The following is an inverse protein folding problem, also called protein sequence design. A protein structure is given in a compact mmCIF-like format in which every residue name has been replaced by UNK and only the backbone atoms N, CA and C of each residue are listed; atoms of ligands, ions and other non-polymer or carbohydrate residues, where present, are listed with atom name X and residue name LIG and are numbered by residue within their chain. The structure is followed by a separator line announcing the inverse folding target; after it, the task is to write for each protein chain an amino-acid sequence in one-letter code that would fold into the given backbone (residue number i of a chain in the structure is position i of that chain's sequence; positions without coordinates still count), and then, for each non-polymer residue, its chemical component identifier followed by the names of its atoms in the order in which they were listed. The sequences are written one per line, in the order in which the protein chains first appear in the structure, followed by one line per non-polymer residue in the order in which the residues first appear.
data_IF_722707722173
#
_entry.id   IF_722707722173
#
_cell.length_a   1.000
_cell.length_b   1.000
_cell.length_c   1.000
_cell.angle_alpha   90.00
_cell.angle_beta   90.00
_cell.angle_gamma   90.00
#
_symmetry.space_group_name_H-M   'P 1'
#
loop_
_entity.id
_entity.type
_entity.pdbx_description
1 polymer ?
#
# COMPACT_ATOMS: atom_id res chain seq x y z
N UNK A 1 17.59 -7.22 23.20
CA UNK A 1 16.49 -6.57 23.10
C UNK A 1 14.95 -6.47 23.85
N UNK A 2 14.14 -7.89 23.58
CA UNK A 2 13.09 -8.36 24.37
C UNK A 2 13.56 -8.29 25.51
N UNK A 3 14.39 -8.27 26.75
CA UNK A 3 14.91 -7.98 27.96
C UNK A 3 14.41 -6.64 28.43
N UNK A 4 15.35 -6.39 27.97
CA UNK A 4 14.59 -4.21 28.00
C UNK A 4 13.32 -4.03 27.76
N UNK A 5 12.67 -4.43 26.65
CA UNK A 5 11.56 -4.20 26.82
C UNK A 5 10.37 -4.44 27.71
N UNK A 6 10.42 -5.77 28.01
CA UNK A 6 9.42 -6.84 29.36
C UNK A 6 10.36 -5.69 30.33
N UNK A 7 11.34 -5.17 30.90
CA UNK A 7 11.54 -4.59 32.00
C UNK A 7 11.33 -2.89 31.79
N UNK A 8 10.29 -2.49 30.90
CA UNK A 8 9.80 -1.02 30.57
C UNK A 8 8.22 -1.36 31.49
N UNK A 9 7.77 -2.47 30.74
CA UNK A 9 6.30 -2.78 31.50
C UNK A 9 5.97 -3.68 32.36
N UNK A 10 7.55 -3.87 33.27
CA UNK A 10 7.52 -4.07 35.00
C UNK A 10 7.72 -2.87 35.53
N UNK A 11 8.22 -2.01 34.66
CA UNK A 11 8.37 -0.48 35.46
C UNK A 11 7.42 0.34 35.70
N UNK A 12 6.41 0.48 34.51
CA UNK A 12 5.28 1.18 34.70
C UNK A 12 4.07 0.25 34.51
N UNK A 13 4.22 -0.86 35.36
CA UNK A 13 3.22 -1.38 35.80
C UNK A 13 1.70 -1.77 34.54
N UNK A 14 2.60 -2.46 33.50
CA UNK A 14 1.97 -2.45 32.19
C UNK A 14 1.53 -4.11 32.39
N UNK A 15 0.23 -4.38 33.15
CA UNK A 15 -0.04 -5.46 32.68
C UNK A 15 -0.34 -6.47 31.75
N UNK A 16 -0.10 -6.11 30.53
CA UNK A 16 -0.34 -6.77 29.31
C UNK A 16 1.18 -7.83 28.73
N UNK A 17 0.52 -9.04 28.82
CA UNK A 17 1.79 -10.02 28.80
C UNK A 17 2.04 -9.75 27.28
N UNK A 18 3.40 -9.33 26.92
CA UNK A 18 3.92 -9.71 25.70
C UNK A 18 4.13 -10.87 24.86
N UNK A 19 4.02 -11.31 23.50
CA UNK A 19 3.61 -12.42 23.16
C UNK A 19 4.66 -12.63 22.67
N UNK A 20 6.22 -12.34 22.81
CA UNK A 20 7.26 -12.70 22.43
C UNK A 20 7.52 -13.64 21.31
N UNK A 21 7.44 -14.70 21.79
CA UNK A 21 7.50 -15.82 21.02
C UNK A 21 7.09 -15.96 19.71
N UNK A 22 5.90 -15.05 19.61
CA UNK A 22 4.96 -14.84 18.26
C UNK A 22 5.89 -13.66 17.78
N UNK A 23 6.23 -12.82 18.27
CA UNK A 23 6.71 -11.21 17.30
C UNK A 23 7.61 -11.65 17.03
N UNK A 24 9.04 -12.90 17.51
CA UNK A 24 10.13 -13.08 17.10
C UNK A 24 10.37 -13.43 15.38
N UNK A 25 9.00 -14.37 15.63
CA UNK A 25 9.03 -15.29 14.34
C UNK A 25 8.06 -14.03 12.91
N UNK A 26 8.55 -13.09 13.42
CA UNK A 26 7.35 -11.85 12.32
C UNK A 26 6.26 -12.11 11.62
N UNK A 27 5.05 -13.06 12.32
CA UNK A 27 4.10 -12.71 11.64
C UNK A 27 3.48 -11.70 11.68
N UNK A 28 2.92 -11.35 10.93
CA UNK A 28 2.10 -10.05 10.34
C UNK A 28 1.36 -10.09 11.24
N UNK A 29 0.22 -10.99 11.42
CA UNK A 29 -1.14 -10.86 12.59
C UNK A 29 -1.08 -10.36 14.00
N UNK A 30 0.28 -10.92 14.36
CA UNK A 30 1.17 -10.91 16.01
C UNK A 30 1.74 -9.46 15.94
N UNK A 31 2.25 -8.91 15.46
CA UNK A 31 3.43 -8.03 14.97
C UNK A 31 1.58 -6.49 14.81
N UNK A 32 0.76 -6.67 14.11
CA UNK A 32 -0.11 -5.90 14.00
C UNK A 32 -1.06 -5.70 15.11
N UNK A 33 -1.33 -6.84 15.77
CA UNK A 33 -2.06 -7.14 16.72
C UNK A 33 -1.51 -6.09 18.23
N UNK A 34 -0.48 -6.27 17.83
CA UNK A 34 0.64 -5.72 19.28
C UNK A 34 0.96 -4.13 19.04
N UNK A 35 1.18 -3.75 17.58
CA UNK A 35 0.82 -2.33 17.27
C UNK A 35 -0.08 -1.73 17.59
N UNK A 36 -1.50 -2.14 17.33
CA UNK A 36 -2.44 -1.80 17.31
C UNK A 36 -2.72 -1.48 18.72
N UNK A 37 -2.69 -2.35 19.56
CA UNK A 37 -2.77 -1.85 21.04
C UNK A 37 -1.75 -0.68 21.57
N UNK A 38 -0.29 -0.50 20.95
CA UNK A 38 0.47 0.35 21.58
C UNK A 38 0.63 1.60 20.65
N UNK A 39 -0.17 1.96 20.25
CA UNK A 39 -1.06 3.08 19.43
C UNK A 39 -2.19 3.77 20.31
N UNK A 40 -3.08 2.81 20.71
CA UNK A 40 -4.08 2.86 21.35
C UNK A 40 -3.07 3.32 23.16
N UNK A 41 -2.33 3.01 23.56
CA UNK A 41 -1.79 3.00 24.84
C UNK A 41 -0.89 4.16 24.85
N UNK A 42 -0.45 4.88 23.50
CA UNK A 42 0.12 6.23 23.18
C UNK A 42 -0.87 7.11 23.44
N UNK A 43 -1.90 7.02 22.43
CA UNK A 43 -2.94 7.99 22.91
C UNK A 43 -3.25 8.01 23.83
N UNK A 44 -3.87 7.59 24.76
CA UNK A 44 -4.17 7.64 26.15
C UNK A 44 -3.20 7.89 26.93
N UNK A 45 -1.76 7.93 26.87
CA UNK A 45 -0.71 8.31 28.42
C UNK A 45 -0.42 9.02 27.77
N UNK A 46 0.22 9.69 26.31
CA UNK A 46 1.25 10.42 25.87
C UNK A 46 0.89 12.01 26.45
N UNK A 47 1.40 13.02 27.30
CA UNK A 47 1.43 14.43 27.65
C UNK A 47 1.28 14.98 25.98
N UNK A 48 1.71 15.08 25.31
CA UNK A 48 1.55 15.75 24.13
C UNK A 48 3.06 16.55 23.86
N UNK A 49 4.12 16.33 24.77
CA UNK A 49 5.34 16.80 24.20
C UNK A 49 6.23 16.55 23.27
N UNK A 50 7.26 16.92 23.00
CA UNK A 50 8.25 16.37 21.51
C UNK A 50 9.13 15.29 22.16
N UNK A 51 9.04 14.80 20.80
CA UNK A 51 10.37 13.48 21.45
C UNK A 51 10.94 13.03 20.01
N UNK A 52 12.23 13.74 19.86
CA UNK A 52 13.20 12.79 19.41
C UNK A 52 14.26 11.75 19.33
N UNK A 53 12.91 11.28 18.64
CA UNK A 53 14.16 9.30 18.37
C UNK A 53 15.34 9.15 18.01
N UNK A 54 15.28 10.39 17.30
CA UNK A 54 16.89 10.10 16.75
C UNK A 54 17.96 10.51 17.40
N UNK A 55 17.45 11.46 18.21
CA UNK A 55 19.00 12.03 19.37
C UNK A 55 19.15 10.99 20.31
N UNK A 56 17.64 9.93 20.58
CA UNK A 56 18.05 8.79 21.55
C UNK A 56 18.73 8.14 20.79
N UNK A 57 18.40 7.43 19.79
CA UNK A 57 19.39 6.72 19.08
C UNK A 57 20.73 6.74 19.49
N UNK A 58 21.59 7.94 19.05
CA UNK A 58 22.40 8.59 18.51
C UNK A 58 23.29 8.02 19.76
N UNK A 59 22.64 8.42 21.22
CA UNK A 59 22.94 7.87 22.46
C UNK A 59 23.35 6.76 23.08
N UNK A 60 22.67 5.82 21.90
CA UNK A 60 22.38 4.47 22.53
C UNK A 60 23.34 3.09 21.51
N UNK A 61 24.23 3.74 20.64
CA UNK A 61 25.29 3.07 19.80
C UNK A 61 24.79 2.03 18.99
N UNK A 62 23.29 2.05 18.99
CA UNK A 62 22.81 1.80 17.33
C UNK A 62 23.38 2.10 16.22
N UNK A 63 23.26 1.36 15.27
CA UNK A 63 23.81 1.97 14.05
C UNK A 63 22.91 2.38 13.04
N UNK A 64 23.20 3.26 12.09
CA UNK A 64 22.23 4.31 11.67
C UNK A 64 21.26 3.65 10.85
N UNK A 65 20.57 4.01 10.46
CA UNK A 65 19.13 3.58 9.64
C UNK A 65 19.49 3.79 8.54
N UNK A 66 19.56 3.36 7.28
CA UNK A 66 20.13 3.18 5.65
C UNK A 66 18.53 3.91 5.19
N UNK A 67 19.05 5.27 4.70
CA UNK A 67 18.09 6.05 4.00
C UNK A 67 16.96 5.85 2.88
N UNK A 68 15.58 5.28 3.60
CA UNK A 68 14.77 5.19 2.71
C UNK A 68 14.29 6.18 2.94
N UNK A 69 13.20 6.57 1.27
CA UNK A 69 13.06 7.19 0.89
C UNK A 69 11.32 8.03 1.62
N UNK A 70 11.38 9.53 1.90
CA UNK A 70 10.38 10.17 2.23
C UNK A 70 9.06 9.68 1.29
N UNK A 71 7.89 9.38 2.00
CA UNK A 71 6.46 9.10 1.45
C UNK A 71 5.22 10.47 2.50
N UNK A 72 5.61 11.20 1.87
CA UNK A 72 4.99 12.44 2.83
C UNK A 72 3.29 12.47 2.50
N UNK A 73 3.19 11.92 3.57
CA UNK A 73 1.67 11.98 4.02
C UNK A 73 0.52 13.28 4.34
N UNK A 74 -0.12 13.23 3.10
CA UNK A 74 -1.21 14.27 3.62
C UNK A 74 -2.11 14.36 4.70
N UNK A 75 -2.23 15.38 5.38
CA UNK A 75 -2.83 15.50 6.58
C UNK A 75 -4.36 15.64 6.22
N UNK A 76 -5.78 14.63 6.94
CA UNK A 76 -6.95 15.47 7.39
C UNK A 76 -7.44 14.41 8.57
N UNK A 77 -7.38 15.64 9.31
CA UNK A 77 -8.50 15.47 10.38
C UNK A 77 -9.95 15.45 9.79
N UNK A 78 -10.74 14.85 10.45
CA UNK A 78 -12.29 14.87 11.28
C UNK A 78 -13.29 13.95 11.60
N UNK A 79 -13.80 13.97 12.62
CA UNK A 79 -15.09 12.98 12.29
C UNK A 79 -15.58 12.45 13.24
N UNK A 80 -15.77 12.62 14.73
CA UNK A 80 -16.90 12.46 15.90
C UNK A 80 -17.84 11.53 15.92
N UNK A 81 -17.68 10.22 16.27
CA UNK A 81 -19.27 10.14 16.94
C UNK A 81 -19.02 9.10 17.75
N UNK A 82 -19.85 8.99 19.25
CA UNK A 82 -19.81 8.55 20.05
C UNK A 82 -20.56 6.96 20.36
N UNK A 83 -20.91 6.27 20.67
CA UNK A 83 -21.71 5.09 21.15
C UNK A 83 -21.13 4.31 22.11
N UNK A 84 -21.67 4.08 23.47
CA UNK A 84 -21.90 3.06 23.78
C UNK A 84 -22.09 1.37 23.74
N UNK A 85 -21.31 0.83 25.53
CA UNK A 85 -20.95 -0.49 25.38
C UNK A 85 -22.31 -0.98 26.68
N UNK A 86 -23.33 -1.64 26.64
CA UNK A 86 -23.07 -2.73 27.73
C UNK A 86 -22.84 -4.56 27.23
N UNK A 87 -22.07 -5.20 27.38
CA UNK A 87 -22.68 -6.67 28.09
C UNK A 87 -22.92 -7.34 27.37
N UNK A 88 -22.46 -8.76 27.86
CA UNK A 88 -22.39 -10.18 27.88
C UNK A 88 -22.85 -11.37 27.03
N UNK A 89 -21.91 -12.47 27.16
CA UNK A 89 -22.66 -13.34 27.00
C UNK A 89 -22.10 -14.45 25.64
N UNK A 90 -21.52 -15.50 25.76
CA UNK A 90 -21.86 -16.69 24.99
C UNK A 90 -21.43 -16.86 23.34
N UNK A 91 -20.96 -17.46 23.16
CA UNK A 91 -20.61 -18.42 21.95
C UNK A 91 -21.26 -17.77 20.61
N UNK A 92 -19.99 -17.20 20.18
CA UNK A 92 -20.05 -17.16 18.85
C UNK A 92 -18.60 -17.98 18.22
N UNK A 93 -18.25 -19.00 17.81
CA UNK A 93 -17.61 -19.65 17.05
C UNK A 93 -16.45 -19.18 16.48
N UNK A 94 -15.18 -18.82 16.26
CA UNK A 94 -14.30 -19.54 14.81
C UNK A 94 -14.96 -19.12 13.45
N UNK A 95 -15.06 -17.61 13.62
CA UNK A 95 -15.55 -17.39 12.00
C UNK A 95 -14.88 -15.85 11.56
N UNK A 96 -13.81 -15.68 12.52
CA UNK A 96 -12.84 -14.58 12.56
C UNK A 96 -11.38 -14.99 11.17
N UNK A 97 -11.16 -16.58 11.70
CA UNK A 97 -9.89 -17.20 10.48
C UNK A 97 -9.85 -17.57 9.36
N UNK A 98 -11.45 -17.94 9.17
CA UNK A 98 -11.68 -18.39 7.71
C UNK A 98 -11.90 -17.09 6.18
N UNK A 99 -12.28 -15.64 7.48
CA UNK A 99 -12.62 -14.58 6.15
C UNK A 99 -11.61 -13.45 6.16
N UNK A 100 -10.08 -13.87 7.22
CA UNK A 100 -8.88 -13.51 6.97
C UNK A 100 -8.16 -14.02 5.73
N UNK A 101 -8.87 -15.98 5.80
CA UNK A 101 -7.67 -16.53 5.27
C UNK A 101 -8.29 -16.42 3.60
N UNK A 102 -9.45 -16.30 3.78
CA UNK A 102 -11.00 -15.98 2.36
C UNK A 102 -9.61 -14.49 1.64
N UNK A 103 -10.28 -13.73 2.38
CA UNK A 103 -9.95 -12.28 2.35
C UNK A 103 -8.39 -12.49 1.16
N UNK A 104 -7.57 -12.83 2.04
CA UNK A 104 -6.18 -13.39 1.79
C UNK A 104 -5.91 -13.85 0.30
N UNK A 105 -6.60 -14.87 0.36
CA UNK A 105 -6.74 -15.87 -1.08
C UNK A 105 -7.23 -14.54 -2.13
N UNK A 106 -8.36 -13.67 -2.06
CA UNK A 106 -8.83 -12.93 -2.68
C UNK A 106 -7.98 -12.35 -3.32
N UNK A 107 -7.04 -11.46 -2.06
CA UNK A 107 -5.86 -10.04 -2.72
C UNK A 107 -4.75 -10.64 -3.55
N UNK A 108 -4.46 -12.23 -3.08
CA UNK A 108 -3.53 -12.80 -3.90
C UNK A 108 -3.92 -13.04 -5.67
N UNK A 109 -5.17 -13.81 -5.67
CA UNK A 109 -5.93 -13.83 -6.55
C UNK A 109 -5.94 -12.86 -7.53
N UNK A 110 -6.33 -11.19 -6.80
CA UNK A 110 -6.49 -9.96 -7.45
C UNK A 110 -5.01 -9.61 -8.00
N UNK A 111 -4.04 -9.42 -7.33
CA UNK A 111 -2.46 -9.30 -7.51
C UNK A 111 -1.85 -10.37 -8.80
N UNK A 112 -2.32 -11.73 -9.36
CA UNK A 112 -1.99 -12.16 -10.15
C UNK A 112 -2.81 -11.42 -11.32
N UNK A 113 -4.01 -11.15 -11.36
CA UNK A 113 -4.95 -10.88 -12.21
C UNK A 113 -4.31 -9.90 -12.83
N UNK A 114 -4.06 -8.55 -11.75
CA UNK A 114 -3.74 -7.19 -12.20
C UNK A 114 -2.40 -7.81 -12.64
N UNK A 115 -0.96 -8.41 -12.82
CA UNK A 115 -0.17 -8.53 -12.77
C UNK A 115 -0.31 -9.55 -14.39
N UNK A 116 -1.16 -10.22 -14.51
CA UNK A 116 -1.49 -10.84 -15.85
C UNK A 116 -2.03 -9.63 -17.01
N UNK A 117 -2.79 -8.63 -16.19
CA UNK A 117 -3.54 -7.48 -17.25
C UNK A 117 -2.47 -6.63 -17.56
N UNK A 118 -0.96 -6.42 -16.65
CA UNK A 118 0.03 -5.04 -16.55
C UNK A 118 0.34 -5.89 -18.35
N UNK A 119 0.99 -7.26 -18.31
CA UNK A 119 1.58 -8.04 -19.11
C UNK A 119 0.80 -7.95 -20.38
N UNK A 120 -0.32 -7.78 -20.48
CA UNK A 120 -1.44 -7.81 -21.61
C UNK A 120 -1.72 -6.66 -22.10
N UNK A 121 -1.90 -5.66 -21.03
CA UNK A 121 -0.92 -3.87 -21.43
C UNK A 121 -0.11 -4.03 -22.22
N UNK A 122 0.84 -4.30 -21.60
CA UNK A 122 2.48 -4.09 -21.88
C UNK A 122 2.77 -4.60 -23.38
N UNK A 123 1.95 -5.88 -23.37
CA UNK A 123 2.25 -6.58 -25.06
C UNK A 123 1.45 -6.11 -26.11
N UNK A 124 0.01 -5.28 -25.72
CA UNK A 124 -0.47 -4.46 -26.73
C UNK A 124 0.16 -3.48 -26.92
N UNK A 125 0.44 -2.31 -25.66
CA UNK A 125 1.48 -1.03 -25.80
C UNK A 125 2.34 -1.52 -26.90
N UNK A 126 3.48 -2.65 -26.69
CA UNK A 126 4.31 -2.54 -27.57
C UNK A 126 4.13 -2.89 -29.21
N UNK A 127 3.01 -3.79 -29.33
CA UNK A 127 2.33 -3.74 -30.80
C UNK A 127 2.18 -2.59 -31.32
N UNK A 128 1.49 -1.59 -30.56
CA UNK A 128 1.41 -0.39 -31.29
C UNK A 128 2.10 0.70 -31.33
N UNK A 129 3.05 0.65 -30.31
CA UNK A 129 4.57 1.20 -30.47
C UNK A 129 4.71 0.46 -31.94
N UNK A 130 5.22 -0.20 -32.11
CA UNK A 130 5.98 -1.54 -33.26
C UNK A 130 5.37 -0.75 -34.76
N UNK A 131 3.95 -0.49 -34.56
CA UNK A 131 3.00 0.32 -36.14
C UNK A 131 3.33 1.59 -36.20
N UNK A 132 3.36 1.74 -34.80
CA UNK A 132 3.92 3.53 -34.82
C UNK A 132 5.23 3.84 -35.59
N UNK A 133 6.12 3.22 -35.11
CA UNK A 133 6.91 3.33 -35.84
C UNK A 133 7.78 2.73 -37.05
N UNK A 134 6.69 1.33 -38.09
CA UNK A 134 6.33 1.44 -39.04
C UNK A 134 5.73 2.58 -40.01
N UNK A 135 5.02 3.02 -39.25
CA UNK A 135 4.26 4.05 -40.15
C UNK A 135 5.49 5.53 -40.39
N UNK A 136 6.01 5.54 -38.97
CA UNK A 136 7.31 6.78 -39.75
C UNK A 136 8.24 6.76 -40.42
N UNK A 137 8.68 5.34 -40.51
CA UNK A 137 9.17 5.15 -41.57
C UNK A 137 9.04 5.00 -42.93
N UNK A 138 7.81 4.36 -43.11
CA UNK A 138 7.04 5.13 -44.38
C UNK A 138 6.60 5.85 -44.89
N UNK A 139 7.03 7.02 -43.88
CA UNK A 139 6.65 8.56 -44.39
C UNK A 139 7.75 9.49 -44.34
N UNK A 140 8.55 8.81 -44.03
CA UNK A 140 9.81 8.78 -44.15
C UNK A 140 10.97 8.92 -45.24
N UNK A 141 10.43 7.65 -45.39
CA UNK A 141 10.91 7.10 -46.92
C UNK A 141 10.07 7.50 -48.23
N UNK A 142 8.68 7.92 -48.29
CA UNK A 142 7.76 8.47 -48.74
C UNK A 142 6.44 9.16 -48.41
N UNK A 143 7.37 10.81 -48.20
CA UNK A 143 6.56 11.75 -47.81
C UNK A 143 4.93 12.29 -48.08
N UNK A 144 4.60 11.72 -49.48
CA UNK A 144 3.55 11.90 -49.80
C UNK A 144 2.32 11.51 -49.35
N UNK A 145 2.59 10.03 -48.79
CA UNK A 145 1.69 9.12 -47.83
C UNK A 145 1.20 9.72 -46.91
N UNK A 146 1.61 11.12 -46.45
CA UNK A 146 0.90 11.23 -45.43
C UNK A 146 0.17 12.87 -46.13
N UNK A 147 0.31 13.33 -47.26
CA UNK A 147 -0.50 15.09 -47.60
C UNK A 147 -1.37 14.61 -48.10
N UNK A 148 -2.52 13.24 -48.33
CA UNK A 148 -3.40 13.27 -48.32
C UNK A 148 -4.28 12.85 -47.04
N UNK A 149 -5.59 14.24 -47.06
CA UNK A 149 -6.49 14.30 -45.53
C UNK A 149 -7.13 13.13 -45.27
N UNK A 150 -7.74 12.07 -46.56
CA UNK A 150 -8.19 10.93 -46.14
C UNK A 150 -7.46 9.27 -46.31
N UNK A 151 -5.90 9.58 -45.90
CA UNK A 151 -4.47 8.73 -46.43
C UNK A 151 -5.07 7.92 -45.04
N UNK A 152 -4.61 6.37 -45.34
CA UNK A 152 -4.82 5.16 -44.68
C UNK A 152 -3.47 6.28 -43.26
N UNK A 153 -2.49 6.33 -43.08
CA UNK A 153 -1.65 6.74 -42.50
C UNK A 153 -2.40 7.66 -41.17
N UNK A 154 -2.80 8.72 -42.01
CA UNK A 154 -3.65 9.80 -40.90
C UNK A 154 -5.21 8.68 -40.06
N UNK A 155 -5.83 7.90 -40.37
CA UNK A 155 -6.65 6.91 -40.12
C UNK A 155 -5.95 6.32 -39.00
N UNK A 156 -4.90 5.83 -39.24
CA UNK A 156 -3.95 5.14 -38.18
C UNK A 156 -3.47 5.91 -37.13
N UNK A 157 -3.13 6.97 -37.72
CA UNK A 157 -2.87 8.10 -36.44
C UNK A 157 -4.02 8.46 -35.22
N UNK A 158 -4.97 8.41 -36.29
CA UNK A 158 -6.39 8.63 -35.55
C UNK A 158 -6.46 8.02 -34.59
N UNK A 159 -6.40 6.50 -34.74
CA UNK A 159 -6.50 5.63 -33.91
C UNK A 159 -5.84 5.22 -32.85
N UNK A 160 -4.50 5.62 -33.35
CA UNK A 160 -3.67 5.31 -32.06
C UNK A 160 -3.32 6.86 -31.24
N UNK A 161 -3.79 7.98 -31.60
CA UNK A 161 -3.70 9.31 -30.60
C UNK A 161 -5.18 9.68 -30.46
N UNK A 162 -5.76 8.68 -30.62
CA UNK A 162 -7.11 8.89 -30.03
C UNK A 162 -7.35 8.53 -28.02
N UNK A 163 -7.29 9.36 -27.32
CA UNK A 163 -7.49 9.31 -26.14
C UNK A 163 -8.70 9.46 -26.00
N UNK A 164 -9.01 8.10 -25.00
CA UNK A 164 -10.42 8.03 -24.61
C UNK A 164 -9.84 8.63 -22.90
N UNK A 165 -10.07 10.05 -22.71
CA UNK A 165 -10.85 10.49 -21.91
C UNK A 165 -11.26 9.42 -20.47
N UNK A 166 -10.63 8.65 -20.38
CA UNK A 166 -11.79 7.82 -19.42
C UNK A 166 -12.09 8.91 -17.87
N UNK A 167 -12.98 9.43 -18.32
CA UNK A 167 -13.44 10.20 -16.57
C UNK A 167 -13.37 9.37 -15.56
N UNK A 168 -12.75 9.77 -14.57
CA UNK A 168 -12.40 9.27 -13.35
C UNK A 168 -13.68 8.97 -12.40
N UNK A 169 -14.59 8.36 -12.82
CA UNK A 169 -15.90 8.54 -12.00
C UNK A 169 -15.51 7.65 -10.86
N UNK A 170 -14.74 8.38 -10.02
CA UNK A 170 -14.88 7.67 -8.66
C UNK A 170 -16.60 7.39 -7.88
N UNK A 171 -16.46 5.82 -7.32
CA UNK A 171 -17.39 5.52 -6.80
C UNK A 171 -16.80 4.25 -5.99
#
# INVERSE_FOLDING_TARGET
MCFLYIGAFVRHQIDRPVPVQSLIKCRMQDNLEFLQWIKRHWDQYYPGGEYDAVARRKGSGAPPPAAGGARSGTSSATGTRRGTTPTSAAGRARVGGANNLALTQELNAQKEAIAGLEKERDFYFAKLRDIELLLQQAVEADPELEKGDDSLVKHIQAILYSTEVLPLSMS
#
